data_IF_928579393038
#
_entry.id   IF_928579393038
#
_cell.length_a   1.000
_cell.length_b   1.000
_cell.length_c   1.000
_cell.angle_alpha   90.00
_cell.angle_beta   90.00
_cell.angle_gamma   90.00
#
_symmetry.space_group_name_H-M   'P 1'
#
loop_
_entity.id
_entity.type
_entity.pdbx_description
1 polymer ?
#
# COMPACT_ATOMS: atom_id res chain seq x y z
N UNK A 1 12.94 -16.25 -2.53
CA UNK A 1 14.75 -16.69 -2.23
C UNK A 1 15.03 -17.56 -3.36
N UNK A 2 14.80 -18.89 -3.53
CA UNK A 2 15.03 -19.98 -4.76
C UNK A 2 15.41 -19.74 -6.23
N UNK A 3 13.91 -19.11 -6.83
CA UNK A 3 13.75 -18.16 -7.71
C UNK A 3 14.83 -17.53 -8.62
N UNK A 4 14.61 -16.44 -7.41
CA UNK A 4 15.39 -15.24 -7.82
C UNK A 4 17.19 -14.88 -7.19
N UNK A 5 17.73 -16.32 -6.73
CA UNK A 5 18.30 -16.31 -5.94
C UNK A 5 19.09 -14.99 -4.96
N UNK A 6 18.07 -14.88 -4.49
CA UNK A 6 18.40 -13.71 -3.01
C UNK A 6 18.97 -14.49 -1.76
N UNK A 7 20.12 -14.11 -1.67
CA UNK A 7 21.28 -14.46 -0.41
C UNK A 7 19.98 -14.04 0.90
N UNK A 8 19.87 -15.15 1.95
CA UNK A 8 19.24 -14.92 2.90
C UNK A 8 19.39 -13.85 3.68
N UNK A 9 20.88 -13.96 3.96
CA UNK A 9 21.42 -12.57 4.79
C UNK A 9 20.70 -11.41 4.41
N UNK A 10 21.03 -11.12 2.93
CA UNK A 10 20.83 -9.60 2.24
C UNK A 10 19.32 -9.11 2.57
N UNK A 11 18.16 -10.61 1.73
CA UNK A 11 16.44 -10.40 2.57
C UNK A 11 16.52 -9.77 3.91
N UNK A 12 17.29 -10.96 5.03
CA UNK A 12 16.97 -10.36 6.36
C UNK A 12 17.56 -8.91 6.42
N UNK A 13 18.80 -8.38 6.09
CA UNK A 13 19.55 -6.94 6.44
C UNK A 13 18.20 -6.24 5.52
N UNK A 14 17.60 -6.30 4.32
CA UNK A 14 16.96 -4.95 3.63
C UNK A 14 15.41 -5.26 4.81
N UNK A 15 14.59 -6.36 5.21
CA UNK A 15 13.60 -6.51 5.89
C UNK A 15 13.79 -5.71 6.86
N UNK A 16 14.73 -6.14 7.82
CA UNK A 16 15.18 -5.18 9.18
C UNK A 16 15.12 -3.76 8.63
N UNK A 17 16.10 -3.19 7.86
CA UNK A 17 16.28 -2.23 7.31
C UNK A 17 15.29 -1.21 7.13
N UNK A 18 14.57 -1.83 6.38
CA UNK A 18 12.70 -1.32 5.88
C UNK A 18 11.98 -1.26 7.05
N UNK A 19 11.76 -2.11 8.22
CA UNK A 19 11.29 -1.84 9.32
C UNK A 19 11.43 -0.77 10.21
N UNK A 20 13.11 -0.99 10.57
CA UNK A 20 13.52 0.13 11.38
C UNK A 20 13.46 1.66 11.03
N UNK A 21 12.96 1.54 9.12
CA UNK A 21 12.30 2.94 8.39
C UNK A 21 10.68 3.45 8.94
N UNK A 22 10.18 2.32 9.40
CA UNK A 22 8.81 2.53 9.59
C UNK A 22 8.83 2.83 11.42
N UNK A 23 7.81 3.97 11.51
CA UNK A 23 8.10 4.88 12.45
C UNK A 23 6.72 3.93 13.79
N UNK A 24 7.54 3.85 15.14
CA UNK A 24 6.76 2.79 15.73
C UNK A 24 6.21 3.94 16.70
N UNK A 25 6.28 4.98 16.84
CA UNK A 25 5.71 5.93 17.23
C UNK A 25 3.89 6.56 16.62
N UNK A 26 4.13 5.62 15.55
CA UNK A 26 2.65 6.69 14.26
C UNK A 26 1.82 5.02 14.40
N UNK A 27 0.82 5.33 15.51
CA UNK A 27 0.17 4.44 15.21
C UNK A 27 -0.44 3.25 14.29
N UNK A 28 -1.05 3.33 13.32
CA UNK A 28 -1.40 2.76 12.47
C UNK A 28 -0.78 2.55 11.11
N UNK A 29 -0.01 3.20 10.57
CA UNK A 29 0.72 3.22 9.33
C UNK A 29 2.69 2.76 9.86
N UNK A 30 2.68 1.11 10.84
CA UNK A 30 3.80 1.02 10.78
C UNK A 30 4.53 -0.21 10.62
N UNK A 31 5.62 -0.79 11.05
CA UNK A 31 5.45 -2.16 10.07
C UNK A 31 4.59 -3.28 10.47
N UNK A 32 3.57 -3.22 11.32
CA UNK A 32 2.88 -3.77 11.64
C UNK A 32 1.89 -4.23 10.54
N UNK A 33 1.36 -2.70 10.00
CA UNK A 33 0.47 -2.87 9.00
C UNK A 33 1.17 -3.03 7.65
N UNK A 34 2.22 -2.54 7.79
CA UNK A 34 3.12 -3.10 6.45
C UNK A 34 3.07 -5.13 6.08
N UNK A 35 3.21 -5.51 7.43
CA UNK A 35 3.02 -6.73 7.77
C UNK A 35 1.80 -7.30 7.38
N UNK A 36 0.32 -6.73 7.65
CA UNK A 36 -0.75 -7.36 7.28
C UNK A 36 -0.98 -7.23 6.06
N UNK A 37 -0.59 -6.22 5.25
CA UNK A 37 -1.23 -5.70 4.12
C UNK A 37 -0.26 -6.95 2.93
N UNK A 38 0.84 -7.15 3.33
CA UNK A 38 2.27 -8.11 2.62
C UNK A 38 1.49 -9.65 2.76
N UNK A 39 1.15 -9.57 4.00
CA UNK A 39 0.06 -10.96 4.22
C UNK A 39 -0.84 -11.09 3.35
N UNK A 40 -1.81 -10.06 3.53
CA UNK A 40 -3.06 -9.78 2.40
C UNK A 40 -2.71 -10.21 1.31
N UNK A 41 -2.04 -9.45 0.33
CA UNK A 41 -1.81 -9.81 -0.70
C UNK A 41 -1.01 -10.78 -1.29
N UNK A 42 -0.56 -11.35 -0.10
CA UNK A 42 -0.28 -12.78 -0.59
C UNK A 42 -1.42 -13.73 -0.52
N UNK A 43 -2.22 -13.86 0.20
CA UNK A 43 -3.42 -14.34 0.67
C UNK A 43 -4.15 -14.41 -1.11
N UNK A 44 -4.44 -12.98 -1.23
CA UNK A 44 -5.02 -12.96 -2.84
C UNK A 44 -4.53 -12.93 -3.93
N UNK A 45 -3.29 -13.38 -4.19
CA UNK A 45 -2.42 -14.04 -4.72
C UNK A 45 -2.80 -15.92 -4.66
N UNK A 46 -3.18 -16.38 -3.88
CA UNK A 46 -3.77 -17.92 -3.90
C UNK A 46 -4.99 -18.17 -4.18
N UNK A 47 -5.78 -17.26 -4.73
CA UNK A 47 -6.80 -17.37 -5.05
C UNK A 47 -7.37 -18.20 -6.26
N UNK A 48 -8.11 -19.54 -6.29
CA UNK A 48 -7.86 -20.19 -7.65
C UNK A 48 -8.32 -19.52 -8.74
N UNK A 49 -9.13 -18.47 -8.83
CA UNK A 49 -9.24 -17.85 -10.22
C UNK A 49 -8.18 -16.85 -10.57
N UNK A 50 -6.81 -16.67 -10.26
CA UNK A 50 -5.97 -16.16 -10.41
C UNK A 50 -4.44 -16.93 -10.61
N UNK A 51 -4.79 -18.62 -10.37
CA UNK A 51 -4.02 -19.38 -11.05
C UNK A 51 -2.97 -19.30 -11.75
N UNK A 52 -1.88 -19.74 -11.94
CA UNK A 52 -0.96 -19.32 -13.32
C UNK A 52 -1.64 -17.74 -13.72
N UNK A 53 -1.74 -16.93 -13.68
CA UNK A 53 -1.58 -15.76 -14.10
C UNK A 53 -0.79 -15.05 -14.02
N UNK A 54 0.00 -14.61 -12.95
CA UNK A 54 1.13 -14.06 -12.35
C UNK A 54 2.52 -14.53 -12.60
N UNK A 55 3.29 -14.37 -13.17
CA UNK A 55 4.73 -14.29 -13.30
C UNK A 55 5.43 -14.69 -12.29
N UNK A 56 6.56 -15.16 -11.99
CA UNK A 56 7.63 -15.10 -10.55
C UNK A 56 7.87 -13.84 -10.29
N UNK A 57 7.87 -12.95 -11.23
CA UNK A 57 8.26 -11.66 -11.28
C UNK A 57 7.08 -10.89 -10.44
N UNK A 58 6.17 -10.60 -11.70
CA UNK A 58 5.03 -9.76 -10.43
C UNK A 58 4.54 -10.22 -8.98
N UNK A 59 4.50 -11.72 -8.98
CA UNK A 59 4.85 -12.06 -7.58
C UNK A 59 5.38 -11.80 -6.96
N UNK A 60 6.83 -11.52 -6.91
CA UNK A 60 7.86 -10.68 -6.17
C UNK A 60 7.75 -9.62 -6.13
N UNK A 61 7.38 -8.58 -7.28
CA UNK A 61 6.86 -7.67 -7.15
C UNK A 61 5.88 -7.07 -6.03
N UNK A 62 4.76 -7.46 -6.18
CA UNK A 62 3.53 -7.56 -5.19
C UNK A 62 3.88 -7.61 -4.33
N UNK A 63 4.52 -8.70 -3.35
CA UNK A 63 4.50 -8.82 -1.88
C UNK A 63 5.83 -7.96 -1.71
N UNK A 64 7.29 -7.38 -2.38
CA UNK A 64 7.80 -6.22 -1.96
C UNK A 64 7.08 -4.45 -2.21
N UNK A 65 6.04 -4.14 -3.19
CA UNK A 65 5.28 -3.46 -3.14
C UNK A 65 4.66 -2.99 -1.73
N UNK A 66 3.78 -4.27 -1.28
CA UNK A 66 2.83 -4.27 -0.16
C UNK A 66 3.39 -4.18 1.16
N UNK A 67 5.23 -4.59 1.45
CA UNK A 67 6.03 -4.03 1.98
C UNK A 67 6.69 -2.65 2.22
N UNK A 68 6.51 -2.41 1.55
CA UNK A 68 7.30 -0.66 1.36
C UNK A 68 6.03 0.52 1.27
N UNK A 69 4.99 -0.08 0.73
CA UNK A 69 3.74 1.11 0.71
C UNK A 69 4.13 2.23 1.33
N UNK A 70 3.84 1.70 2.74
CA UNK A 70 4.19 2.88 3.67
C UNK A 70 5.83 3.65 4.22
N UNK A 71 6.33 3.08 3.65
CA UNK A 71 7.71 3.01 4.46
C UNK A 71 8.31 4.79 5.30
N UNK A 72 8.11 5.29 5.96
CA UNK A 72 8.67 6.32 6.89
C UNK A 72 7.51 7.09 6.49
N UNK A 73 6.04 6.75 6.85
CA UNK A 73 5.12 7.23 7.08
C UNK A 73 4.85 8.62 8.51
N UNK A 74 5.03 9.24 8.16
CA UNK A 74 5.01 10.68 8.97
C UNK A 74 4.08 10.77 10.56
N UNK A 75 2.51 9.57 10.16
CA UNK A 75 1.38 9.73 10.85
C UNK A 75 0.93 10.73 10.72
N UNK A 76 0.42 11.34 9.13
CA UNK A 76 -0.05 12.62 8.47
C UNK A 76 -0.82 12.38 7.25
N UNK A 77 -1.82 12.64 7.26
CA UNK A 77 -2.02 12.88 5.10
C UNK A 77 -1.43 13.52 4.62
N UNK A 78 -1.77 12.98 3.05
CA UNK A 78 -1.13 13.46 2.31
C UNK A 78 -1.55 15.77 1.67
N UNK A 79 -2.92 15.45 2.28
CA UNK A 79 -3.56 16.66 2.44
C UNK A 79 -3.12 17.69 3.87
N UNK A 80 -2.83 17.01 4.97
CA UNK A 80 -2.26 17.67 5.67
C UNK A 80 -0.52 18.42 5.18
N UNK A 81 0.19 17.73 4.75
CA UNK A 81 1.51 17.76 4.15
C UNK A 81 1.09 19.15 3.17
N UNK A 82 0.36 19.05 2.69
CA UNK A 82 -0.20 20.18 1.53
C UNK A 82 -0.21 21.49 2.25
N UNK A 83 -1.45 21.25 2.77
CA UNK A 83 -1.89 22.66 3.81
C UNK A 83 -0.76 22.98 4.83
N UNK A 84 -0.07 22.29 5.13
CA UNK A 84 1.17 22.93 6.14
C UNK A 84 2.71 23.51 5.22
N UNK A 85 2.39 22.92 4.01
CA UNK A 85 3.24 23.83 2.93
C UNK A 85 5.00 22.67 3.68
N UNK A 86 4.63 21.79 3.73
CA UNK A 86 5.77 20.77 3.99
C UNK A 86 7.00 20.11 2.97
N UNK A 87 7.68 20.14 3.37
CA UNK A 87 9.00 20.13 2.40
C UNK A 87 9.01 18.84 1.86
N UNK A 88 8.12 18.07 1.75
CA UNK A 88 7.57 16.74 1.22
C UNK A 88 7.15 16.91 0.09
N UNK A 89 5.82 17.81 0.34
CA UNK A 89 4.43 18.31 -0.49
C UNK A 89 5.03 19.15 -1.55
N UNK A 90 6.31 20.21 -1.50
CA UNK A 90 7.11 20.85 -2.15
C UNK A 90 7.96 20.20 -3.20
N UNK A 91 8.22 18.94 -2.18
CA UNK A 91 9.35 18.25 -3.70
C UNK A 91 8.65 16.78 -4.38
N UNK A 92 7.73 17.11 -4.07
CA UNK A 92 6.80 16.01 -5.08
C UNK A 92 5.55 16.85 -5.75
N UNK A 93 5.26 18.08 -5.48
CA UNK A 93 4.52 19.08 -6.52
C UNK A 93 3.33 18.63 -5.54
N UNK A 94 2.86 18.48 -4.93
CA UNK A 94 1.18 18.00 -4.06
C UNK A 94 0.80 16.71 -5.21
N UNK A 95 1.31 15.67 -5.34
CA UNK A 95 1.35 14.85 -6.28
C UNK A 95 1.62 13.34 -5.43
N UNK A 96 0.76 12.77 -4.74
CA UNK A 96 0.91 11.28 -4.15
C UNK A 96 2.34 11.38 -3.61
N UNK A 97 2.15 12.20 -2.60
CA UNK A 97 3.12 12.58 -2.07
C UNK A 97 3.81 11.90 -1.32
N UNK A 98 3.03 11.02 -0.24
CA UNK A 98 3.48 9.96 0.95
C UNK A 98 3.94 8.48 -0.38
N UNK A 99 3.03 8.59 -0.88
CA UNK A 99 3.42 6.93 -1.95
C UNK A 99 4.38 7.28 -2.69
N UNK A 100 5.17 8.50 -3.44
CA UNK A 100 6.18 8.78 -4.08
C UNK A 100 7.82 8.64 -2.82
N UNK A 101 7.30 9.34 -1.77
CA UNK A 101 8.14 9.38 -0.77
C UNK A 101 8.67 7.70 -0.20
N UNK A 102 7.44 6.53 -0.20
CA UNK A 102 7.71 5.55 0.57
C UNK A 102 8.74 4.94 -0.74
N UNK A 103 8.55 5.31 -1.98
CA UNK A 103 8.71 4.36 -2.97
C UNK A 103 10.31 5.09 -3.12
N UNK A 104 10.68 6.11 -3.07
CA UNK A 104 12.30 6.69 -2.73
C UNK A 104 13.04 5.96 -1.60
N UNK A 105 12.24 6.25 -0.35
CA UNK A 105 13.07 5.74 0.61
C UNK A 105 13.41 4.23 0.83
N UNK A 106 12.41 3.37 0.08
CA UNK A 106 12.49 1.52 -0.03
C UNK A 106 13.78 1.35 -1.29
N UNK A 107 13.88 2.46 -2.56
CA UNK A 107 14.49 2.19 -3.59
C UNK A 107 15.93 2.85 -3.11
N UNK A 108 15.95 3.79 -2.06
CA UNK A 108 17.07 4.57 -1.48
C UNK A 108 17.95 3.22 -0.55
N UNK A 109 17.30 2.31 0.28
CA UNK A 109 17.52 1.30 1.04
C UNK A 109 18.24 0.27 0.19
N UNK A 110 17.48 0.42 -0.97
CA UNK A 110 18.13 -0.83 -2.08
C UNK A 110 19.71 -1.03 -3.27
N UNK A 111 19.98 0.61 -2.81
CA UNK A 111 21.39 1.06 -2.63
C UNK A 111 22.63 0.20 -2.03
N UNK A 112 22.05 0.19 -0.53
CA UNK A 112 23.18 -0.62 0.13
C UNK A 112 23.31 -2.03 -0.86
N UNK A 113 24.76 -2.49 -1.02
CA UNK A 113 24.88 -3.64 -2.13
C UNK A 113 24.24 -4.59 -0.83
N UNK A 114 23.92 -4.38 0.48
CA UNK A 114 23.86 -5.63 1.54
C UNK A 114 22.28 -5.56 2.00
N UNK A 115 21.75 -4.54 0.97
CA UNK A 115 20.15 -4.69 1.06
C UNK A 115 19.91 -5.14 -0.15
N UNK A 116 20.68 -5.22 -1.71
CA UNK A 116 19.93 -5.42 -2.70
C UNK A 116 19.37 -6.58 -2.97
N UNK A 117 18.63 -6.79 -2.52
CA UNK A 117 17.78 -8.13 -3.18
C UNK A 117 17.74 -8.74 -4.07
N UNK A 118 17.59 -7.72 -4.97
CA UNK A 118 17.42 -7.94 -6.76
C UNK A 118 18.82 -7.87 -7.43
N UNK A 119 19.75 -8.11 -6.70
CA UNK A 119 21.40 -8.16 -6.99
C UNK A 119 21.42 -9.10 -7.97
N UNK A 120 21.14 -10.22 -8.08
CA UNK A 120 20.75 -11.43 -9.64
C UNK A 120 19.51 -11.24 -10.21
N UNK A 121 18.94 -10.47 -10.00
CA UNK A 121 18.37 -9.80 -11.57
C UNK A 121 18.56 -9.03 -12.44
N UNK A 122 18.42 -9.69 -13.98
CA UNK A 122 18.69 -8.91 -14.83
C UNK A 122 18.69 -7.74 -15.22
N UNK A 123 19.53 -6.45 -15.95
CA UNK A 123 18.82 -5.37 -15.67
C UNK A 123 17.56 -4.98 -16.25
N UNK A 124 17.05 -6.16 -17.39
CA UNK A 124 15.44 -5.91 -17.86
C UNK A 124 14.44 -5.94 -16.83
N UNK A 125 14.77 -7.52 -15.90
CA UNK A 125 13.96 -7.71 -15.03
C UNK A 125 13.76 -6.80 -13.89
N UNK A 126 15.19 -6.02 -13.30
CA UNK A 126 14.79 -5.10 -12.53
C UNK A 126 14.31 -3.70 -12.80
N UNK A 127 14.36 -3.26 -14.38
CA UNK A 127 13.42 -2.42 -14.58
C UNK A 127 12.31 -2.83 -14.61
N UNK A 128 11.84 -3.82 -14.86
CA UNK A 128 10.29 -4.22 -15.17
C UNK A 128 9.79 -4.43 -13.78
N UNK A 129 9.90 -4.76 -12.84
CA UNK A 129 10.05 -4.48 -11.31
C UNK A 129 10.02 -3.24 -10.62
N UNK A 130 11.06 -2.61 -11.17
CA UNK A 130 11.00 -1.07 -10.33
C UNK A 130 9.58 -0.78 -10.34
N UNK A 131 9.24 -1.03 -12.36
CA UNK A 131 7.95 0.38 -12.66
C UNK A 131 6.98 -0.34 -12.14
N UNK A 132 6.75 -1.67 -12.11
CA UNK A 132 5.56 -2.75 -11.46
C UNK A 132 5.39 -1.90 -10.11
N UNK A 133 6.85 -1.78 -9.33
CA UNK A 133 6.30 -1.35 -8.06
C UNK A 133 5.97 0.07 -8.19
N UNK A 134 6.30 1.21 -8.54
CA UNK A 134 5.88 2.37 -8.86
C UNK A 134 3.99 2.39 -9.10
N UNK A 135 4.25 1.87 -10.16
CA UNK A 135 2.89 1.39 -10.66
C UNK A 135 1.81 1.18 -9.59
N UNK A 136 2.24 0.23 -8.91
CA UNK A 136 1.87 -0.25 -7.77
C UNK A 136 2.00 0.12 -6.34
N UNK A 137 2.54 1.29 -5.78
CA UNK A 137 2.68 1.26 -4.90
C UNK A 137 1.81 2.98 -4.76
N UNK A 138 2.31 3.73 -6.10
CA UNK A 138 0.90 4.93 -6.22
C UNK A 138 -0.32 4.64 -6.70
N UNK A 139 -0.80 3.38 -6.99
CA UNK A 139 -1.92 3.03 -6.36
C UNK A 139 -3.09 3.21 -5.73
N UNK A 140 -1.64 3.08 -4.10
CA UNK A 140 -2.94 2.83 -2.37
C UNK A 140 -2.64 4.17 -2.50
N UNK A 141 -2.40 5.65 -3.02
CA UNK A 141 -3.35 6.62 -2.81
C UNK A 141 -4.81 6.63 -3.16
N UNK A 142 -5.38 7.44 -1.87
CA UNK A 142 -6.65 7.20 -1.88
C UNK A 142 -7.52 7.84 -3.03
N UNK A 143 -6.96 9.23 -3.58
CA UNK A 143 -7.38 10.17 -4.64
C UNK A 143 -7.65 9.25 -5.79
N UNK A 144 -6.66 7.75 -5.86
CA UNK A 144 -6.73 7.07 -7.16
C UNK A 144 -8.32 5.98 -6.84
N UNK A 145 -8.83 5.85 -5.81
CA UNK A 145 -9.44 4.64 -5.35
C UNK A 145 -10.90 4.75 -6.73
N UNK A 146 -11.34 5.79 -6.57
CA UNK A 146 -12.78 5.79 -8.10
C UNK A 146 -11.84 5.62 -9.30
N UNK A 147 -10.63 6.09 -9.86
CA UNK A 147 -10.66 5.70 -10.77
C UNK A 147 -10.06 3.97 -11.13
N UNK A 148 -9.52 3.54 -10.01
CA UNK A 148 -9.06 1.59 -9.95
C UNK A 148 -10.22 1.22 -9.99
N UNK A 149 -11.51 1.62 -9.00
CA UNK A 149 -12.80 0.91 -9.23
C UNK A 149 -13.78 1.04 -10.17
N UNK A 150 -13.50 1.79 -10.95
CA UNK A 150 -14.06 2.19 -12.33
C UNK A 150 -13.73 1.16 -13.47
N UNK A 151 -11.96 1.19 -13.77
CA UNK A 151 -11.10 0.13 -14.49
C UNK A 151 -11.55 -1.22 -13.90
N UNK A 152 -11.46 -1.58 -12.39
CA UNK A 152 -11.99 -3.18 -12.21
C UNK A 152 -13.27 -3.17 -12.68
N UNK A 153 -13.97 -2.66 -12.63
CA UNK A 153 -15.62 -2.80 -12.67
C UNK A 153 -15.18 -3.13 -14.44
N UNK A 154 -14.94 -2.17 -15.03
CA UNK A 154 -15.54 -2.79 -16.43
C UNK A 154 -14.23 -3.97 -16.56
N UNK A 155 -13.26 -4.06 -16.21
CA UNK A 155 -12.48 -5.82 -16.02
C UNK A 155 -13.15 -6.91 -15.84
N UNK A 156 -14.53 -6.48 -14.86
CA UNK A 156 -15.36 -7.71 -14.62
C UNK A 156 -16.14 -7.60 -15.53
N UNK A 157 -17.04 -6.69 -16.19
CA UNK A 157 -17.97 -6.67 -17.24
C UNK A 157 -17.26 -7.59 -18.66
N UNK A 158 -16.34 -6.91 -18.72
CA UNK A 158 -15.44 -7.57 -20.31
C UNK A 158 -14.75 -8.89 -19.90
N UNK A 159 -14.62 -9.09 -18.91
CA UNK A 159 -13.62 -10.54 -18.93
C UNK A 159 -14.45 -11.88 -18.70
N UNK A 160 -14.42 -13.20 -19.64
CA UNK A 160 -15.26 -13.85 -19.37
C UNK A 160 -14.07 -14.54 -18.41
N UNK A 161 -14.79 -15.22 -17.48
CA UNK A 161 -13.93 -16.30 -17.23
C UNK A 161 -13.83 -17.37 -18.17
N UNK A 162 -12.77 -18.77 -18.21
CA UNK A 162 -12.23 -19.14 -19.16
C UNK A 162 -13.04 -20.71 -18.76
N UNK A 163 -13.39 -21.78 -19.47
CA UNK A 163 -14.61 -22.77 -19.28
C UNK A 163 -13.74 -23.60 -17.69
N UNK A 164 -12.49 -22.81 -17.46
CA UNK A 164 -11.72 -23.53 -16.00
C UNK A 164 -11.74 -22.94 -14.68
N UNK A 165 -12.15 -21.87 -14.97
CA UNK A 165 -12.62 -20.90 -13.76
C UNK A 165 -11.73 -20.21 -13.70
N UNK A 166 -10.69 -19.93 -14.10
CA UNK A 166 -9.64 -19.13 -14.36
C UNK A 166 -9.76 -18.06 -14.85
N UNK A 167 -9.20 -16.86 -14.41
CA UNK A 167 -9.43 -15.34 -15.35
C UNK A 167 -7.94 -15.61 -16.24
N UNK A 168 -8.65 -14.37 -17.96
CA UNK A 168 -7.76 -14.68 -18.72
C UNK A 168 -7.39 -13.10 -19.04
N UNK A 169 -6.05 -12.88 -18.43
CA UNK A 169 -5.25 -11.65 -18.97
C UNK A 169 -4.45 -11.48 -19.95
N UNK A 170 -4.63 -11.14 -20.71
CA UNK A 170 -4.15 -11.21 -22.18
C UNK A 170 -2.49 -10.27 -22.06
N UNK A 171 -2.38 -9.57 -21.51
CA UNK A 171 -1.57 -8.01 -21.74
C UNK A 171 -0.79 -7.48 -20.38
N UNK A 172 0.06 -6.72 -19.92
CA UNK A 172 0.65 -6.35 -19.04
C UNK A 172 -0.11 -5.14 -18.11
N UNK A 173 -1.01 -4.55 -19.47
CA UNK A 173 -1.97 -3.20 -18.35
C UNK A 173 -2.98 -4.07 -18.06
N UNK A 174 -3.60 -4.82 -18.22
CA UNK A 174 -4.46 -5.47 -17.54
C UNK A 174 -3.74 -6.45 -15.84
N UNK A 175 -2.90 -7.14 -16.38
CA UNK A 175 -2.37 -7.50 -15.05
C UNK A 175 -1.96 -6.92 -14.02
N UNK A 176 -0.86 -5.54 -14.60
CA UNK A 176 -0.91 -5.02 -13.63
C UNK A 176 -1.97 -4.25 -12.77
N UNK A 177 -2.69 -3.59 -13.36
CA UNK A 177 -4.25 -3.12 -13.01
C UNK A 177 -4.80 -4.19 -12.28
N UNK A 178 -4.79 -5.54 -11.74
CA UNK A 178 -5.11 -6.66 -10.95
C UNK A 178 -4.91 -6.36 -9.77
N UNK A 179 -3.13 -6.26 -9.94
CA UNK A 179 -2.35 -6.15 -8.63
C UNK A 179 -2.12 -4.77 -8.23
N UNK A 180 -2.45 -3.53 -9.24
CA UNK A 180 -3.05 -2.20 -8.32
C UNK A 180 -4.09 -2.65 -7.18
N UNK A 181 -4.71 -3.13 -7.96
CA UNK A 181 -6.40 -3.15 -7.37
C UNK A 181 -6.37 -4.14 -6.08
N UNK A 182 -5.50 -5.24 -6.11
CA UNK A 182 -5.10 -6.27 -4.87
C UNK A 182 -4.48 -5.57 -3.90
N UNK A 183 -3.50 -4.84 -4.09
CA UNK A 183 -2.85 -3.98 -3.26
C UNK A 183 -3.53 -2.90 -2.26
N UNK A 184 -4.09 -2.42 -3.26
CA UNK A 184 -5.86 -1.58 -2.84
C UNK A 184 -6.47 -1.83 -1.51
N UNK A 185 -6.68 -3.47 -2.30
CA UNK A 185 -7.70 -4.13 -1.53
C UNK A 185 -7.40 -4.64 -0.47
N UNK A 186 -5.94 -5.43 -0.22
CA UNK A 186 -5.05 -5.46 0.71
C UNK A 186 -5.16 -4.23 1.70
N UNK A 187 -5.02 -3.11 1.48
CA UNK A 187 -4.39 -2.04 2.35
C UNK A 187 -5.36 -1.53 3.12
N UNK A 188 -7.05 -1.87 1.91
CA UNK A 188 -8.39 -1.02 2.54
C UNK A 188 -9.12 -2.49 3.67
N UNK A 189 -8.30 -3.77 3.50
CA UNK A 189 -8.62 -5.08 4.41
C UNK A 189 -9.41 -4.92 5.33
N UNK A 190 -8.81 -4.02 6.61
CA UNK A 190 -8.77 -3.95 8.06
C UNK A 190 -10.46 -4.40 7.79
N UNK A 191 -11.98 -4.02 7.81
CA UNK A 191 -13.21 -4.07 7.59
C UNK A 191 -13.43 -5.61 7.55
N UNK A 192 -13.12 -6.00 6.83
CA UNK A 192 -12.88 -7.59 5.98
C UNK A 192 -12.33 -9.01 7.08
N UNK A 193 -11.66 -8.01 7.89
CA UNK A 193 -10.92 -9.27 9.00
C UNK A 193 -11.86 -9.45 9.75
N UNK A 194 -11.47 -10.25 11.26
CA UNK A 194 -12.58 -10.98 12.25
C UNK A 194 -12.92 -9.67 12.91
N UNK A 195 -13.98 -9.22 13.69
CA UNK A 195 -14.13 -8.05 14.13
C UNK A 195 -13.17 -7.94 15.21
N UNK A 196 -12.98 -8.59 16.04
CA UNK A 196 -11.50 -8.35 17.24
C UNK A 196 -10.24 -8.00 16.82
N UNK A 197 -9.97 -8.17 15.50
CA UNK A 197 -8.92 -7.37 14.84
C UNK A 197 -8.88 -6.13 14.08
N UNK A 198 -10.37 -6.17 13.10
CA UNK A 198 -10.60 -5.20 12.68
C UNK A 198 -11.25 -3.95 13.73
N UNK A 199 -11.57 -4.27 14.70
CA UNK A 199 -11.88 -3.25 16.47
C UNK A 199 -10.33 -2.48 16.63
N UNK A 200 -8.76 -3.66 16.85
CA UNK A 200 -7.88 -3.07 16.86
C UNK A 200 -7.34 -2.54 16.02
N UNK A 201 -7.89 -2.31 14.49
CA UNK A 201 -6.91 -1.77 13.48
C UNK A 201 -7.63 -0.03 13.46
N UNK A 202 -9.03 0.14 13.58
CA UNK A 202 -9.50 0.82 13.87
C UNK A 202 -9.57 1.91 14.91
N UNK A 203 -9.15 1.34 15.81
CA UNK A 203 -8.90 2.15 17.24
C UNK A 203 -7.08 2.86 16.84
N UNK A 204 -6.22 1.93 16.21
CA UNK A 204 -4.89 2.29 16.22
C UNK A 204 -4.90 3.81 14.74
N UNK A 205 -5.94 3.53 14.04
CA UNK A 205 -6.14 4.69 12.74
C UNK A 205 -6.88 5.72 13.39
N UNK A 206 -8.09 5.63 13.96
CA UNK A 206 -8.24 6.76 15.03
C UNK A 206 -7.74 7.63 16.03
N UNK A 207 -6.77 6.98 16.76
CA UNK A 207 -5.74 7.49 17.81
C UNK A 207 -4.29 8.17 16.34
N UNK A 208 -4.03 7.89 15.38
CA UNK A 208 -2.83 8.10 14.78
C UNK A 208 -4.18 9.80 13.80
N UNK A 209 -5.11 9.35 13.57
CA UNK A 209 -5.96 10.59 13.19
C UNK A 209 -6.18 11.53 14.04
N UNK A 210 -6.69 11.34 15.17
CA UNK A 210 -6.58 12.46 16.74
C UNK A 210 -4.92 12.62 17.09
N UNK A 211 -4.02 12.31 16.60
CA UNK A 211 -2.47 12.80 17.05
C UNK A 211 -2.31 14.20 15.51
N UNK A 212 -3.07 13.72 14.26
CA UNK A 212 -3.29 14.57 13.19
C UNK A 212 -3.68 15.66 13.84
N UNK A 213 -5.20 15.48 14.12
CA UNK A 213 -6.17 16.89 14.45
C UNK A 213 -5.33 17.41 15.62
N UNK A 214 -4.24 17.15 16.51
CA UNK A 214 -3.33 17.34 17.77
C UNK A 214 -2.74 18.56 16.57
N UNK A 215 -1.98 18.18 16.15
CA UNK A 215 -0.93 19.20 15.28
C UNK A 215 -1.72 19.63 14.53
N UNK A 216 -3.15 19.67 13.52
CA UNK A 216 -3.57 20.77 12.99
C UNK A 216 -3.66 21.88 14.10
N UNK A 217 -4.60 21.67 15.17
CA UNK A 217 -4.95 22.85 15.80
C UNK A 217 -4.27 23.13 16.75
N UNK A 218 -2.65 22.85 16.85
CA UNK A 218 -1.50 23.46 17.36
C UNK A 218 -1.12 24.87 16.27
N UNK A 219 -1.02 23.85 14.69
CA UNK A 219 -0.59 25.05 13.69
C UNK A 219 -1.59 25.78 13.72
N UNK A 220 -3.06 25.85 14.09
CA UNK A 220 -4.10 26.97 13.44
C UNK A 220 -4.42 26.88 12.30
N UNK A 221 -4.55 25.19 12.08
CA UNK A 221 -4.97 25.20 10.54
C UNK A 221 -6.37 24.56 10.70
N UNK A 222 -7.82 24.38 9.64
CA UNK A 222 -8.63 23.52 10.28
C UNK A 222 -8.33 22.41 10.24
N UNK A 223 -9.40 21.41 11.41
CA UNK A 223 -8.88 20.35 11.80
C UNK A 223 -9.94 19.64 10.99
N UNK A 224 -9.14 18.32 10.02
CA UNK A 224 -9.31 17.46 9.08
C UNK A 224 -10.46 16.73 9.65
N UNK A 225 -11.77 16.12 8.79
CA UNK A 225 -12.54 15.29 9.11
C UNK A 225 -12.45 14.11 9.63
N UNK A 226 -12.66 13.45 11.11
CA UNK A 226 -12.11 12.51 11.61
C UNK A 226 -11.26 12.65 12.20
N UNK A 227 -10.84 13.78 12.20
CA UNK A 227 -9.41 13.83 13.25
C UNK A 227 -9.38 14.79 14.42
N UNK A 228 -10.91 15.34 14.84
CA UNK A 228 -11.04 16.08 16.15
C UNK A 228 -11.42 15.24 16.93
N UNK A 229 -10.79 15.09 17.77
CA UNK A 229 -11.24 13.92 19.01
C UNK A 229 -12.10 13.71 20.05
N UNK A 230 -12.62 15.60 20.13
CA UNK A 230 -13.53 15.79 20.71
C UNK A 230 -14.91 15.75 20.04
N UNK A 231 -15.36 15.53 18.50
CA UNK A 231 -16.59 15.86 18.08
C UNK A 231 -16.38 14.69 17.30
N UNK A 232 -15.50 13.64 17.39
CA UNK A 232 -15.35 11.80 16.20
C UNK A 232 -16.86 11.16 16.80
N UNK A 233 -17.37 10.93 15.68
CA UNK A 233 -18.51 9.50 15.63
C UNK A 233 -17.72 8.16 15.30
N UNK A 234 -16.83 8.08 15.79
CA UNK A 234 -16.25 6.45 15.46
C UNK A 234 -17.21 5.62 14.49
N UNK A 235 -18.61 5.27 15.05
CA UNK A 235 -19.18 4.05 14.86
C UNK A 235 -19.35 4.47 13.33
N UNK A 236 -20.11 5.76 13.16
CA UNK A 236 -20.69 6.22 12.22
C UNK A 236 -19.92 6.26 10.77
N UNK A 237 -18.75 6.68 11.44
CA UNK A 237 -17.56 6.88 10.02
C UNK A 237 -17.63 5.72 9.41
N UNK A 238 -17.17 4.88 10.42
CA UNK A 238 -16.73 3.54 9.77
C UNK A 238 -17.62 2.59 9.08
N UNK A 239 -19.10 3.04 9.48
CA UNK A 239 -19.99 2.57 8.41
C UNK A 239 -20.31 2.97 7.27
N UNK A 240 -19.40 4.63 7.11
CA UNK A 240 -19.75 5.49 6.36
C UNK A 240 -18.84 5.05 4.86
N UNK A 241 -17.45 4.51 5.84
CA UNK A 241 -16.19 4.09 5.46
C UNK A 241 -16.90 2.76 4.19
N UNK A 242 -17.34 1.96 5.03
CA UNK A 242 -17.46 0.37 4.41
C UNK A 242 -18.60 0.75 3.20
N UNK A 243 -19.41 1.72 3.48
CA UNK A 243 -20.89 1.57 2.55
C UNK A 243 -19.94 2.25 0.98
N UNK A 244 -19.30 3.49 1.26
CA UNK A 244 -19.06 4.33 0.11
C UNK A 244 -17.22 3.45 0.02
N UNK A 245 -16.39 3.15 0.07
CA UNK A 245 -15.22 3.15 0.19
C UNK A 245 -14.86 1.55 0.47
N UNK A 246 -15.39 0.55 1.44
CA UNK A 246 -14.88 -0.88 1.45
C UNK A 246 -15.91 -1.91 1.07
N UNK A 247 -17.13 -1.27 0.40
CA UNK A 247 -17.92 -2.54 -0.50
C UNK A 247 -17.52 -2.41 -2.01
#
# INVERSE_FOLDING_TARGET
>A
MKTFQIPSQTFIRLMLTLEDHYHMDVPYHNSIHAADVAQSVHVLLLSPALDSVFTDLEILTALFAAAIHDVDHPGVTNQFLINSSSELALMYNDESVLEAHSLAVAFKVLQDPDCDIFINLSKKQRQTLRRMTIDMVLATDMSKHMSLLADLKTMVETKKVAGSGVLFLDNYTERIQVLQNMLHCADLSNPTKKLELYQKWCSLLMEEFFQQGDKERAMGLEISPMCDRNNATVEKSQVGFIDYIGK
#
